data_IF_622074833754
#
_entry.id   IF_622074833754
#
_cell.length_a   1.000
_cell.length_b   1.000
_cell.length_c   1.000
_cell.angle_alpha   90.00
_cell.angle_beta   90.00
_cell.angle_gamma   90.00
#
_symmetry.space_group_name_H-M   'P 1'
#
loop_
_entity.id
_entity.type
_entity.pdbx_description
1 polymer ?
#
# COMPACT_ATOMS: atom_id res chain seq x y z
N UNK A 1 -45.81 -44.99 -14.10
CA UNK A 1 -44.82 -43.66 -14.92
C UNK A 1 -43.69 -43.21 -13.40
N UNK A 2 -42.47 -43.61 -14.83
CA UNK A 2 -41.30 -43.73 -13.98
C UNK A 2 -41.34 -41.92 -14.21
N UNK A 3 -40.90 -41.46 -12.50
CA UNK A 3 -40.43 -40.22 -12.81
C UNK A 3 -39.00 -39.88 -12.62
N UNK A 4 -39.01 -39.57 -13.54
CA UNK A 4 -37.15 -38.77 -14.11
C UNK A 4 -36.56 -37.95 -13.06
N UNK A 5 -36.22 -37.68 -12.02
CA UNK A 5 -35.71 -36.73 -11.19
C UNK A 5 -34.33 -36.12 -11.99
N UNK A 6 -35.14 -34.88 -12.83
CA UNK A 6 -33.85 -33.95 -13.04
C UNK A 6 -33.24 -33.44 -12.02
N UNK A 7 -31.72 -34.16 -12.19
CA UNK A 7 -30.56 -33.61 -11.69
C UNK A 7 -30.07 -32.09 -11.91
N UNK A 8 -30.87 -31.05 -11.61
CA UNK A 8 -30.32 -29.78 -12.13
C UNK A 8 -28.90 -29.23 -11.62
N UNK A 9 -27.81 -29.81 -11.66
CA UNK A 9 -26.66 -29.47 -11.53
C UNK A 9 -26.67 -28.34 -11.63
N UNK A 10 -26.66 -27.10 -10.62
CA UNK A 10 -26.03 -25.72 -10.45
C UNK A 10 -24.49 -26.34 -10.62
N UNK A 11 -24.41 -26.11 -11.55
CA UNK A 11 -22.25 -25.57 -11.70
C UNK A 11 -22.36 -24.27 -11.33
N UNK A 12 -22.16 -24.05 -9.91
CA UNK A 12 -21.70 -22.73 -9.31
C UNK A 12 -20.18 -22.64 -10.10
N UNK A 13 -20.15 -21.88 -10.68
CA UNK A 13 -19.19 -21.24 -11.57
C UNK A 13 -18.74 -20.54 -10.35
N UNK A 14 -17.72 -21.64 -9.25
CA UNK A 14 -16.06 -21.15 -8.43
C UNK A 14 -15.53 -20.51 -9.64
N UNK A 15 -15.38 -18.94 -9.49
CA UNK A 15 -15.05 -18.03 -10.37
C UNK A 15 -13.51 -18.41 -9.16
N UNK A 16 -12.77 -19.17 -10.17
CA UNK A 16 -10.98 -19.04 -9.32
C UNK A 16 -10.86 -17.81 -9.22
N UNK A 17 -11.36 -16.71 -8.61
CA UNK A 17 -10.31 -15.12 -8.70
C UNK A 17 -8.86 -15.72 -9.41
N UNK A 18 -8.34 -15.44 -10.32
CA UNK A 18 -7.30 -15.40 -10.51
C UNK A 18 -6.10 -14.57 -10.41
N UNK A 19 -4.85 -14.85 -10.20
CA UNK A 19 -4.20 -14.47 -9.56
C UNK A 19 -3.01 -13.52 -11.04
N UNK A 20 -2.43 -12.36 -10.98
CA UNK A 20 -1.54 -11.25 -11.72
C UNK A 20 -0.26 -12.45 -12.12
N UNK A 21 -0.24 -12.95 -12.81
CA UNK A 21 1.45 -13.65 -13.24
C UNK A 21 2.28 -12.73 -13.83
N UNK A 22 3.57 -12.91 -13.20
CA UNK A 22 4.45 -12.31 -13.46
C UNK A 22 5.97 -13.39 -14.22
N UNK A 23 5.90 -13.11 -15.47
CA UNK A 23 6.92 -14.03 -16.06
C UNK A 23 8.57 -12.58 -15.93
N UNK A 24 9.38 -13.30 -15.07
CA UNK A 24 10.94 -12.30 -15.30
C UNK A 24 11.85 -12.58 -16.08
N UNK A 25 11.95 -11.98 -16.90
CA UNK A 25 12.85 -11.68 -17.94
C UNK A 25 14.38 -11.34 -17.49
N UNK A 26 14.89 -12.14 -16.64
CA UNK A 26 16.44 -11.74 -16.45
C UNK A 26 17.24 -11.15 -17.67
N UNK A 27 18.00 -10.14 -17.97
CA UNK A 27 19.27 -9.84 -18.50
C UNK A 27 20.37 -9.29 -18.25
N UNK A 28 21.10 -9.65 -18.38
CA UNK A 28 22.66 -8.93 -17.84
C UNK A 28 23.40 -8.37 -19.05
N UNK A 29 23.68 -7.20 -18.92
CA UNK A 29 24.99 -6.69 -19.42
C UNK A 29 26.44 -8.00 -19.19
N UNK A 30 27.29 -8.17 -20.90
CA UNK A 30 28.37 -9.13 -20.01
C UNK A 30 28.97 -8.37 -19.25
N UNK A 31 29.54 -9.69 -18.59
CA UNK A 31 30.16 -9.33 -17.22
C UNK A 31 29.48 -8.48 -16.22
N UNK A 32 28.72 -7.85 -15.90
CA UNK A 32 27.89 -7.62 -15.25
C UNK A 32 26.66 -8.52 -14.62
N UNK A 33 25.96 -8.55 -14.02
CA UNK A 33 24.62 -8.46 -13.09
C UNK A 33 24.45 -9.70 -13.07
N UNK A 34 22.48 -10.11 -12.82
CA UNK A 34 22.01 -10.96 -12.03
C UNK A 34 22.23 -12.46 -12.31
N UNK A 35 22.47 -13.01 -13.68
CA UNK A 35 23.48 -14.27 -13.46
C UNK A 35 24.00 -14.54 -12.99
N UNK A 36 24.89 -13.69 -12.28
CA UNK A 36 26.43 -13.89 -12.01
C UNK A 36 26.50 -14.66 -10.64
N UNK A 37 27.29 -15.55 -10.55
CA UNK A 37 27.42 -16.04 -8.92
C UNK A 37 27.47 -15.45 -8.33
N UNK A 38 26.82 -15.36 -7.05
CA UNK A 38 26.56 -14.51 -6.01
C UNK A 38 25.47 -13.37 -5.76
N UNK A 39 24.53 -13.36 -6.86
CA UNK A 39 23.28 -12.31 -7.23
C UNK A 39 22.04 -13.62 -7.44
N UNK A 40 22.01 -14.80 -6.87
CA UNK A 40 20.97 -15.24 -7.43
C UNK A 40 19.87 -15.00 -6.52
N UNK A 41 20.08 -14.48 -4.92
CA UNK A 41 19.36 -14.13 -4.06
C UNK A 41 18.47 -12.53 -4.53
N UNK A 42 19.29 -11.93 -5.44
CA UNK A 42 18.14 -10.94 -5.90
C UNK A 42 17.18 -11.62 -6.94
N UNK A 43 17.61 -12.57 -7.69
CA UNK A 43 16.75 -12.92 -8.38
C UNK A 43 15.51 -13.71 -7.70
N UNK A 44 16.26 -14.67 -6.45
CA UNK A 44 14.77 -15.23 -5.35
C UNK A 44 14.14 -13.96 -4.85
N UNK A 45 14.58 -12.78 -5.01
CA UNK A 45 13.75 -11.43 -3.82
C UNK A 45 12.49 -10.93 -4.98
N UNK A 46 13.21 -10.92 -6.43
CA UNK A 46 12.57 -10.33 -7.59
C UNK A 46 11.06 -11.37 -7.38
N UNK A 47 11.26 -12.77 -7.14
CA UNK A 47 10.03 -13.46 -7.51
C UNK A 47 9.52 -13.42 -6.46
N UNK A 48 9.85 -13.34 -4.95
CA UNK A 48 9.31 -13.19 -4.12
C UNK A 48 8.21 -11.59 -4.13
N UNK A 49 8.85 -10.63 -4.52
CA UNK A 49 8.21 -9.64 -4.76
C UNK A 49 6.93 -9.61 -5.54
N UNK A 50 7.27 -10.35 -7.05
CA UNK A 50 5.63 -10.47 -7.83
C UNK A 50 5.36 -11.15 -7.07
N UNK A 51 5.13 -12.40 -6.68
CA UNK A 51 4.42 -13.67 -6.29
C UNK A 51 3.61 -12.53 -4.86
N UNK A 52 4.25 -11.46 -4.20
CA UNK A 52 3.02 -10.76 -3.45
C UNK A 52 2.25 -9.66 -4.45
N UNK A 53 2.59 -9.35 -4.94
CA UNK A 53 1.70 -8.29 -6.07
C UNK A 53 1.05 -9.29 -6.51
N UNK A 54 1.06 -10.15 -7.25
CA UNK A 54 -0.13 -10.83 -8.06
C UNK A 54 -0.74 -11.67 -7.02
N UNK A 55 -0.93 -11.90 -6.01
CA UNK A 55 -2.11 -12.39 -4.72
C UNK A 55 -2.74 -11.39 -4.52
N UNK A 56 -2.06 -10.12 -4.62
CA UNK A 56 -3.20 -8.23 -4.03
C UNK A 56 -3.82 -8.66 -4.84
N UNK A 57 -3.81 -8.50 -6.33
CA UNK A 57 -4.92 -8.24 -7.14
C UNK A 57 -5.47 -9.36 -7.62
N UNK A 58 -6.49 -9.13 -8.01
CA UNK A 58 -7.84 -10.25 -8.32
C UNK A 58 -7.96 -10.58 -9.31
N UNK A 59 -7.78 -9.36 -10.18
CA UNK A 59 -7.77 -9.65 -11.89
C UNK A 59 -7.08 -10.71 -12.98
N UNK A 60 -7.20 -10.78 -13.68
CA UNK A 60 -6.07 -12.34 -14.36
C UNK A 60 -5.61 -11.95 -15.39
N UNK A 61 -4.10 -11.64 -15.24
CA UNK A 61 -3.22 -11.47 -16.54
C UNK A 61 -2.11 -12.05 -16.03
N UNK A 62 -1.25 -12.10 -17.31
CA UNK A 62 -0.08 -13.13 -17.17
C UNK A 62 0.89 -11.58 -17.96
N UNK A 63 1.52 -11.20 -17.00
CA UNK A 63 2.72 -9.57 -17.25
C UNK A 63 4.11 -10.17 -17.48
N UNK A 64 4.77 -9.85 -18.83
CA UNK A 64 6.58 -9.93 -19.00
C UNK A 64 7.39 -8.82 -18.47
N UNK A 65 8.17 -8.93 -17.69
CA UNK A 65 9.15 -7.93 -17.10
C UNK A 65 10.06 -8.02 -17.46
N UNK A 66 10.82 -7.34 -17.94
CA UNK A 66 12.56 -7.19 -18.06
C UNK A 66 13.04 -6.89 -17.02
N UNK A 67 14.36 -7.43 -16.91
CA UNK A 67 14.89 -7.08 -15.55
C UNK A 67 16.49 -7.02 -15.61
N UNK A 68 17.06 -5.89 -15.41
CA UNK A 68 18.48 -5.48 -15.96
C UNK A 68 19.54 -5.07 -14.52
N UNK A 69 20.89 -5.82 -14.72
CA UNK A 69 21.53 -5.04 -13.74
C UNK A 69 22.24 -4.18 -14.67
N UNK A 70 22.66 -3.14 -14.73
CA UNK A 70 23.36 -1.74 -15.18
C UNK A 70 24.32 -1.05 -13.74
N UNK A 71 25.29 -0.57 -14.32
CA UNK A 71 26.35 -0.03 -13.56
C UNK A 71 25.67 1.79 -13.95
N UNK A 72 25.06 2.23 -14.67
CA UNK A 72 24.36 3.58 -15.34
C UNK A 72 23.50 4.28 -14.81
N UNK A 73 22.59 3.45 -14.10
CA UNK A 73 21.92 3.81 -13.25
C UNK A 73 22.32 4.26 -11.40
N UNK A 74 21.77 5.04 -11.06
CA UNK A 74 22.13 5.78 -9.59
C UNK A 74 21.56 4.41 -8.70
N UNK A 75 20.83 3.81 -8.69
CA UNK A 75 20.04 2.70 -8.03
C UNK A 75 18.90 1.51 -8.41
N UNK A 76 17.92 2.18 -8.44
CA UNK A 76 17.48 1.05 -9.79
C UNK A 76 16.04 2.48 -10.67
N UNK A 77 15.60 1.99 -11.78
CA UNK A 77 14.44 2.84 -11.95
C UNK A 77 13.74 1.74 -13.19
N UNK A 78 12.46 2.52 -13.55
CA UNK A 78 11.31 1.59 -14.20
C UNK A 78 11.68 2.54 -15.64
N UNK A 79 12.06 2.26 -16.44
CA UNK A 79 11.73 3.25 -17.70
C UNK A 79 10.98 3.41 -18.88
N UNK A 80 10.25 4.14 -18.93
CA UNK A 80 9.17 4.39 -19.47
C UNK A 80 9.04 4.08 -21.15
N UNK A 81 10.06 3.55 -21.61
CA UNK A 81 10.00 2.87 -23.11
C UNK A 81 9.26 1.50 -23.29
N UNK A 82 8.31 1.05 -22.58
CA UNK A 82 7.36 0.19 -22.32
C UNK A 82 5.71 0.61 -22.50
N UNK A 83 5.69 1.86 -22.42
CA UNK A 83 4.51 2.61 -22.33
C UNK A 83 3.67 2.36 -23.92
N UNK A 84 2.86 2.24 -24.10
CA UNK A 84 1.77 2.47 -25.21
C UNK A 84 1.51 3.95 -25.36
N UNK A 85 1.31 4.54 -26.47
CA UNK A 85 0.52 5.45 -26.56
C UNK A 85 -1.01 5.13 -27.78
N UNK A 86 -1.77 5.38 -27.13
CA UNK A 86 -3.19 5.26 -27.22
C UNK A 86 -3.40 6.70 -28.24
N UNK A 87 -3.26 6.77 -29.73
CA UNK A 87 -3.87 7.72 -30.24
C UNK A 87 -5.70 8.38 -30.22
N UNK A 88 -5.74 8.85 -28.89
CA UNK A 88 -6.60 9.98 -29.04
C UNK A 88 -6.59 10.90 -29.41
N UNK A 89 -7.06 11.04 -30.85
CA UNK A 89 -6.74 12.38 -31.70
C UNK A 89 -7.04 13.89 -30.67
N UNK A 90 -6.02 14.15 -30.68
CA UNK A 90 -5.73 15.38 -29.91
C UNK A 90 -5.99 15.47 -27.92
N UNK A 91 -5.26 14.53 -27.83
CA UNK A 91 -4.38 14.37 -26.44
C UNK A 91 -4.14 13.13 -26.49
N UNK A 92 -2.50 12.84 -26.17
CA UNK A 92 -2.19 11.27 -26.55
C UNK A 92 -2.40 10.52 -25.25
N UNK A 93 -2.99 9.63 -24.83
CA UNK A 93 -3.18 9.16 -23.27
C UNK A 93 -1.84 8.02 -23.70
N UNK A 94 -1.26 8.24 -22.56
CA UNK A 94 0.05 7.15 -22.03
C UNK A 94 -0.55 6.38 -21.34
N UNK A 95 -0.50 5.02 -21.49
CA UNK A 95 -0.82 3.42 -21.21
C UNK A 95 0.37 3.11 -20.87
N UNK A 96 0.51 2.47 -19.29
CA UNK A 96 1.70 1.02 -19.36
C UNK A 96 0.91 0.20 -19.78
N UNK A 97 1.50 -0.81 -20.60
CA UNK A 97 1.12 -2.03 -21.05
C UNK A 97 0.49 -2.93 -19.81
N UNK A 98 1.52 -3.28 -19.00
CA UNK A 98 1.12 -3.63 -17.86
C UNK A 98 -0.49 -3.60 -17.02
N UNK A 99 -0.88 -2.24 -16.95
CA UNK A 99 -2.11 -1.67 -16.28
C UNK A 99 -3.25 -1.83 -17.50
N UNK A 100 -2.37 -1.92 -19.31
CA UNK A 100 -4.21 -2.15 -19.40
C UNK A 100 -4.02 -3.60 -19.76
N UNK A 101 -2.71 -4.34 -19.83
CA UNK A 101 -3.34 -6.08 -19.71
C UNK A 101 -3.88 -6.64 -18.11
N UNK A 102 -3.60 -5.90 -17.07
CA UNK A 102 -4.60 -6.09 -16.04
C UNK A 102 -5.42 -5.55 -16.26
N UNK A 103 -6.11 -4.64 -16.70
CA UNK A 103 -7.65 -3.90 -16.62
C UNK A 103 -8.10 -5.14 -17.84
N UNK A 104 -7.73 -5.19 -18.94
CA UNK A 104 -8.45 -6.34 -19.60
C UNK A 104 -8.17 -7.92 -19.77
N UNK A 105 -7.80 -8.32 -18.41
CA UNK A 105 -7.55 -9.45 -17.68
C UNK A 105 -6.94 -10.36 -19.31
N UNK A 106 -6.14 -9.78 -19.60
CA UNK A 106 -5.04 -10.19 -21.15
C UNK A 106 -3.99 -11.86 -20.14
N UNK A 107 -4.53 -12.95 -20.41
CA UNK A 107 -3.50 -14.07 -19.89
C UNK A 107 -3.27 -14.67 -21.15
N UNK A 108 -3.03 -14.18 -22.11
CA UNK A 108 -2.26 -14.73 -22.86
C UNK A 108 -0.84 -14.25 -22.90
N UNK A 109 0.36 -15.20 -23.26
CA UNK A 109 1.61 -14.91 -23.03
C UNK A 109 2.15 -14.59 -24.33
N UNK A 110 2.43 -13.37 -24.87
CA UNK A 110 3.02 -12.98 -25.96
C UNK A 110 4.01 -13.33 -26.51
N UNK A 111 4.09 -14.17 -27.86
CA UNK A 111 4.97 -15.25 -28.33
C UNK A 111 6.46 -14.78 -28.68
N UNK A 112 6.39 -13.46 -28.74
CA UNK A 112 7.14 -12.62 -29.37
C UNK A 112 8.34 -11.52 -28.14
N UNK A 113 8.07 -12.37 -26.97
CA UNK A 113 8.57 -11.30 -25.78
C UNK A 113 8.27 -10.12 -25.49
N UNK A 114 7.21 -10.11 -26.48
CA UNK A 114 6.31 -8.18 -26.13
C UNK A 114 6.63 -8.17 -24.73
N UNK A 115 7.52 -7.22 -24.35
CA UNK A 115 8.14 -6.68 -22.91
C UNK A 115 6.90 -5.48 -22.28
N UNK A 116 6.18 -6.08 -21.34
CA UNK A 116 5.00 -5.54 -20.36
C UNK A 116 5.54 -3.89 -19.53
N UNK A 117 6.69 -4.88 -18.96
CA UNK A 117 7.05 -3.52 -17.90
C UNK A 117 8.87 -3.83 -18.06
N UNK A 118 9.84 -2.69 -17.47
CA UNK A 118 11.26 -3.01 -17.39
C UNK A 118 11.70 -2.24 -16.11
N UNK A 119 12.66 -2.93 -15.49
CA UNK A 119 13.42 -2.78 -14.73
C UNK A 119 14.66 -2.70 -14.25
N UNK A 120 15.59 -1.84 -14.52
CA UNK A 120 16.86 -2.05 -14.50
C UNK A 120 17.57 -1.53 -12.81
N UNK A 121 18.74 -1.88 -12.57
CA UNK A 121 19.41 -1.94 -11.16
C UNK A 121 20.53 -1.46 -11.15
N UNK A 122 21.22 -0.86 -10.47
CA UNK A 122 22.38 -0.88 -9.74
C UNK A 122 22.82 -1.79 -8.64
N UNK A 123 23.27 -2.84 -9.44
CA UNK A 123 23.87 -4.31 -8.37
C UNK A 123 24.48 -3.75 -7.25
N UNK A 124 25.51 -3.24 -7.88
CA UNK A 124 26.48 -2.48 -6.60
C UNK A 124 25.49 -1.77 -5.27
N UNK A 125 24.55 -1.44 -5.67
CA UNK A 125 23.78 -0.43 -4.26
C UNK A 125 23.41 -1.56 -3.12
N UNK A 126 23.03 -2.70 -3.52
CA UNK A 126 22.47 -3.67 -2.31
C UNK A 126 23.10 -4.37 -2.18
N UNK A 127 22.85 -4.97 -0.88
CA UNK A 127 23.65 -5.66 0.18
C UNK A 127 22.75 -6.94 0.25
N UNK A 128 23.54 -8.47 0.02
CA UNK A 128 23.07 -9.37 0.13
C UNK A 128 22.42 -9.73 1.81
N UNK A 129 23.26 -9.01 2.64
CA UNK A 129 22.48 -9.21 4.01
C UNK A 129 21.75 -8.33 4.35
N UNK A 130 20.94 -7.42 3.37
CA UNK A 130 19.98 -6.76 3.72
C UNK A 130 18.73 -7.15 2.69
N UNK A 131 18.48 -8.52 2.23
CA UNK A 131 17.74 -8.59 1.01
C UNK A 131 16.27 -7.85 0.69
N UNK A 132 15.69 -7.37 2.01
CA UNK A 132 14.76 -6.95 1.88
C UNK A 132 14.70 -5.64 1.14
N UNK A 133 16.03 -4.53 1.42
CA UNK A 133 16.20 -3.20 0.93
C UNK A 133 15.69 -3.84 -0.89
N UNK A 134 16.30 -4.50 -1.40
CA UNK A 134 16.35 -4.92 -2.95
C UNK A 134 14.76 -4.76 -2.95
N UNK A 135 13.89 -6.18 -2.29
CA UNK A 135 12.96 -6.45 -3.05
C UNK A 135 11.83 -5.41 -2.21
N UNK A 136 12.23 -4.41 -1.56
CA UNK A 136 11.17 -2.94 -1.64
C UNK A 136 11.37 -2.30 -2.80
N UNK A 137 12.77 -2.06 -2.89
CA UNK A 137 13.09 -1.28 -4.32
C UNK A 137 12.19 -1.86 -5.59
N UNK A 138 12.48 -3.30 -5.23
CA UNK A 138 11.81 -4.28 -6.99
C UNK A 138 10.47 -3.53 -6.60
N UNK A 139 9.55 -3.70 -5.51
CA UNK A 139 8.01 -3.56 -5.45
C UNK A 139 7.83 -1.85 -5.82
N UNK A 140 8.76 -1.37 -5.65
CA UNK A 140 8.54 0.26 -5.54
C UNK A 140 8.61 0.30 -7.44
N UNK A 141 9.47 0.23 -8.26
CA UNK A 141 9.49 0.19 -9.69
C UNK A 141 8.65 -0.72 -10.08
N UNK A 142 8.41 -1.84 -9.80
CA UNK A 142 7.07 -2.41 -10.43
C UNK A 142 5.85 -1.61 -10.17
N UNK A 143 5.68 -0.79 -9.31
CA UNK A 143 4.56 0.05 -8.99
C UNK A 143 4.55 1.52 -9.79
N UNK A 144 5.63 1.18 -10.24
CA UNK A 144 5.49 2.63 -11.13
C UNK A 144 4.94 1.59 -12.74
N UNK A 145 5.87 0.59 -13.11
CA UNK A 145 5.03 -0.49 -13.69
C UNK A 145 3.42 -0.53 -13.94
N UNK A 146 3.17 -0.70 -12.75
CA UNK A 146 1.77 -0.69 -12.71
C UNK A 146 0.80 0.58 -12.82
N UNK A 147 1.35 1.82 -13.18
CA UNK A 147 0.95 3.25 -13.38
C UNK A 147 1.36 3.78 -12.43
N UNK A 148 1.43 3.62 -11.46
CA UNK A 148 1.76 4.82 -10.80
C UNK A 148 2.90 5.60 -11.27
N UNK A 149 2.43 6.44 -12.30
CA UNK A 149 3.55 7.23 -12.89
C UNK A 149 2.59 8.67 -13.79
N UNK A 150 3.18 9.78 -13.83
CA UNK A 150 3.34 11.20 -14.18
C UNK A 150 3.84 11.12 -15.94
N UNK A 151 2.95 11.91 -16.82
CA UNK A 151 3.76 12.05 -18.01
C UNK A 151 3.84 13.04 -17.62
N UNK A 152 5.97 13.38 -17.95
CA UNK A 152 6.25 14.27 -17.70
C UNK A 152 5.72 15.78 -18.15
N UNK A 153 5.33 16.31 -17.16
CA UNK A 153 3.93 17.61 -17.07
C UNK A 153 5.55 18.41 -17.98
N UNK A 154 5.15 18.83 -19.42
CA UNK A 154 6.03 19.90 -19.90
C UNK A 154 5.69 21.36 -19.39
N UNK A 155 6.86 21.77 -19.21
CA UNK A 155 6.82 23.32 -18.93
C UNK A 155 6.48 24.38 -19.97
N UNK A 156 5.43 24.25 -21.07
CA UNK A 156 4.46 25.81 -21.51
C UNK A 156 3.72 25.05 -22.13
N UNK A 157 2.20 25.28 -21.19
CA UNK A 157 1.43 25.65 -22.59
C UNK A 157 0.24 24.07 -22.94
N UNK A 158 1.32 23.13 -23.38
CA UNK A 158 -0.23 22.09 -23.94
C UNK A 158 1.34 20.88 -23.00
N UNK A 159 -0.20 20.13 -22.36
CA UNK A 159 0.36 18.10 -22.19
C UNK A 159 0.27 17.83 -23.28
N UNK A 160 0.99 17.35 -24.26
CA UNK A 160 1.15 16.40 -25.46
C UNK A 160 0.52 15.14 -24.95
N UNK A 161 0.87 14.55 -23.61
CA UNK A 161 0.65 13.19 -23.34
C UNK A 161 0.09 13.04 -21.33
N UNK A 162 -0.30 12.14 -21.33
CA UNK A 162 -0.99 12.22 -20.00
C UNK A 162 -1.04 10.60 -19.60
N UNK A 163 -1.12 10.23 -18.34
CA UNK A 163 -1.54 8.92 -18.13
C UNK A 163 -2.81 9.46 -16.81
N UNK A 164 -3.54 7.99 -16.69
CA UNK A 164 -4.51 7.74 -15.75
C UNK A 164 -4.30 7.91 -14.47
N UNK A 165 -2.81 8.06 -14.09
CA UNK A 165 -2.26 8.60 -12.88
C UNK A 165 -2.41 10.02 -12.77
N UNK A 166 -2.22 10.74 -13.90
CA UNK A 166 -2.23 12.30 -14.10
C UNK A 166 -3.53 12.94 -13.90
N UNK A 167 -4.74 12.12 -13.98
CA UNK A 167 -5.98 12.89 -13.28
C UNK A 167 -6.49 12.81 -12.43
N UNK A 168 -5.72 11.79 -11.41
CA UNK A 168 -5.74 12.19 -9.82
C UNK A 168 -5.12 12.84 -9.58
N UNK A 169 -4.25 13.75 -9.75
CA UNK A 169 -3.25 15.06 -9.77
C UNK A 169 -4.77 16.11 -9.45
N UNK A 170 -4.42 16.74 -8.37
CA UNK A 170 -4.68 18.36 -7.73
C UNK A 170 -3.81 19.45 -7.47
N UNK A 171 -4.16 20.27 -7.25
CA UNK A 171 -3.15 21.19 -6.46
C UNK A 171 -3.63 21.13 -5.00
N UNK A 172 -3.11 22.58 -4.45
CA UNK A 172 -3.49 22.26 -2.64
C UNK A 172 -5.17 23.07 -2.49
N UNK A 173 -5.37 24.07 -4.36
CA UNK A 173 -6.70 24.56 -4.08
C UNK A 173 -7.86 23.36 -4.85
N UNK A 174 -7.79 22.20 -4.69
CA UNK A 174 -8.17 21.29 -5.65
C UNK A 174 -8.51 21.42 -6.63
N UNK A 175 -7.81 22.06 -7.40
CA UNK A 175 -7.94 22.25 -8.70
C UNK A 175 -7.55 20.95 -9.31
N UNK A 176 -7.73 19.90 -10.75
CA UNK A 176 -6.99 18.94 -11.08
C UNK A 176 -6.48 19.61 -12.21
N UNK A 177 -5.67 18.92 -12.57
CA UNK A 177 -3.87 19.02 -13.08
C UNK A 177 -4.74 18.60 -14.42
N UNK A 178 -5.75 17.79 -14.93
CA UNK A 178 -6.29 17.90 -16.24
C UNK A 178 -7.51 18.18 -15.83
N UNK A 179 -8.40 19.05 -17.02
CA UNK A 179 -9.70 19.16 -17.14
C UNK A 179 -10.28 18.10 -18.63
N UNK A 180 -11.19 17.52 -18.24
CA UNK A 180 -11.77 17.38 -19.59
C UNK A 180 -12.62 18.15 -20.57
N UNK A 181 -12.09 18.63 -21.71
CA UNK A 181 -12.06 19.74 -22.86
C UNK A 181 -13.87 19.42 -23.34
N UNK A 182 -14.38 19.12 -22.61
CA UNK A 182 -15.90 18.56 -23.42
C UNK A 182 -16.43 18.22 -24.52
N UNK A 183 -15.64 17.79 -25.08
CA UNK A 183 -15.89 17.59 -26.71
C UNK A 183 -16.21 15.76 -26.59
N UNK A 184 -16.77 14.99 -27.71
CA UNK A 184 -17.24 13.54 -27.66
C UNK A 184 -16.02 12.71 -27.95
N UNK A 185 -14.91 13.26 -28.20
CA UNK A 185 -14.07 12.29 -28.42
C UNK A 185 -12.92 11.90 -26.67
N UNK A 186 -13.27 12.75 -26.04
CA UNK A 186 -13.28 12.58 -24.22
C UNK A 186 -11.32 13.92 -24.02
N UNK A 187 -11.27 14.43 -24.72
CA UNK A 187 -10.07 15.09 -24.59
C UNK A 187 -9.27 15.33 -22.95
N UNK A 188 -8.62 15.60 -22.56
CA UNK A 188 -7.99 16.09 -21.46
C UNK A 188 -6.82 17.60 -22.07
N UNK A 189 -6.95 18.08 -21.64
CA UNK A 189 -6.25 19.29 -21.28
C UNK A 189 -5.44 19.83 -19.48
N UNK A 190 -4.20 20.34 -19.92
CA UNK A 190 -3.53 20.79 -18.51
C UNK A 190 -5.21 21.98 -17.76
N UNK A 191 -5.18 21.64 -16.99
CA UNK A 191 -6.39 23.05 -16.39
C UNK A 191 -5.55 24.35 -16.24
N UNK A 192 -6.09 25.35 -16.15
CA UNK A 192 -5.83 26.46 -16.86
C UNK A 192 -5.63 26.96 -15.04
N UNK A 193 -6.55 26.83 -14.13
CA UNK A 193 -6.46 27.01 -12.72
C UNK A 193 -5.43 26.45 -11.95
N UNK A 194 -4.77 25.10 -12.56
CA UNK A 194 -3.38 24.46 -11.82
C UNK A 194 -2.53 24.83 -11.35
N UNK A 195 -2.28 24.96 -9.66
CA UNK A 195 -1.07 25.87 -9.61
C UNK A 195 -0.21 24.61 -9.13
N UNK A 196 0.86 24.52 -10.08
CA UNK A 196 1.91 23.71 -10.26
C UNK A 196 2.74 23.77 -8.98
N UNK A 197 2.52 24.95 -8.12
CA UNK A 197 3.54 24.96 -6.55
C UNK A 197 3.67 23.78 -5.87
N UNK A 198 4.35 23.77 -5.04
CA UNK A 198 4.90 22.81 -3.83
C UNK A 198 4.14 21.55 -3.96
N UNK A 199 2.81 22.10 -3.33
CA UNK A 199 1.58 21.16 -2.68
C UNK A 199 0.79 20.41 -3.64
N UNK A 200 0.83 19.23 -4.19
CA UNK A 200 0.54 18.52 -5.29
C UNK A 200 -0.47 17.55 -4.21
N UNK A 201 -1.52 16.93 -4.85
CA UNK A 201 -2.31 15.94 -3.77
C UNK A 201 -2.72 15.25 -5.34
N UNK A 202 -2.87 13.29 -4.74
CA UNK A 202 -3.74 12.91 -5.35
C UNK A 202 -4.62 11.98 -4.54
N UNK A 203 -5.71 12.73 -5.29
CA UNK A 203 -7.61 12.69 -4.96
C UNK A 203 -8.08 11.44 -5.84
N UNK A 204 -9.40 11.08 -4.66
CA UNK A 204 -9.96 9.71 -5.24
C UNK A 204 -10.68 9.27 -4.29
N UNK A 205 -12.03 8.56 -4.31
CA UNK A 205 -12.68 7.63 -3.61
C UNK A 205 -11.77 6.74 -2.71
N UNK A 206 -11.52 5.91 -3.55
CA UNK A 206 -10.72 4.65 -2.69
C UNK A 206 -9.44 5.15 -2.14
N UNK A 207 -8.75 6.51 -2.49
CA UNK A 207 -7.43 6.91 -1.61
C UNK A 207 -8.09 7.56 -0.43
N UNK A 208 -9.37 8.18 -0.90
CA UNK A 208 -9.78 9.03 0.75
C UNK A 208 -10.27 7.72 1.81
N UNK A 209 -10.42 6.69 1.56
CA UNK A 209 -10.70 6.03 2.13
C UNK A 209 -10.03 5.35 2.76
N UNK A 210 -8.71 4.66 2.32
CA UNK A 210 -7.50 4.52 2.71
C UNK A 210 -6.70 5.38 3.42
N UNK A 211 -6.77 7.15 3.28
CA UNK A 211 -6.27 7.86 3.93
C UNK A 211 -7.01 8.52 4.80
N UNK A 212 -8.14 8.12 5.68
CA UNK A 212 -8.92 8.89 6.32
C UNK A 212 -9.67 9.50 6.35
N UNK A 213 -10.26 9.47 4.74
CA UNK A 213 -10.54 10.83 4.23
C UNK A 213 -10.45 11.92 3.63
N UNK A 214 -8.78 12.05 3.73
CA UNK A 214 -7.63 13.08 3.31
C UNK A 214 -7.43 12.36 1.78
N UNK A 215 -6.93 13.75 1.18
CA UNK A 215 -6.28 13.71 -0.09
C UNK A 215 -4.68 12.71 0.31
N UNK A 216 -4.08 12.83 -0.56
CA UNK A 216 -2.39 12.21 -0.40
C UNK A 216 -1.79 13.31 -1.30
N UNK A 217 -0.54 13.68 -0.20
CA UNK A 217 0.15 14.54 -0.89
C UNK A 217 1.42 13.63 -1.76
N UNK A 218 1.49 14.01 -2.87
CA UNK A 218 2.61 13.97 -3.41
C UNK A 218 3.77 14.59 -3.95
N UNK A 219 4.75 14.04 -3.32
CA UNK A 219 6.52 14.58 -3.60
C UNK A 219 6.50 15.57 -4.71
N UNK A 220 6.26 16.51 -4.64
CA UNK A 220 6.96 17.93 -5.40
C UNK A 220 7.92 19.17 -5.19
N UNK A 221 9.31 18.87 -5.25
CA UNK A 221 9.78 19.72 -4.57
C UNK A 221 10.16 20.96 -5.50
N UNK A 222 10.49 22.51 -5.17
CA UNK A 222 10.85 22.88 -5.75
C UNK A 222 11.39 23.30 -6.97
N UNK A 223 12.36 22.26 -6.53
CA UNK A 223 13.00 21.78 -8.47
C UNK A 223 12.98 20.68 -8.39
N UNK A 224 12.60 20.53 -9.75
CA UNK A 224 11.59 19.51 -10.35
C UNK A 224 13.20 18.36 -10.39
N UNK A 225 12.57 17.51 -9.55
CA UNK A 225 13.42 16.11 -9.43
C UNK A 225 13.22 14.90 -10.69
N UNK A 226 14.02 14.87 -11.79
CA UNK A 226 13.69 14.04 -13.04
C UNK A 226 13.24 12.03 -12.46
N UNK A 227 12.51 11.65 -12.79
CA UNK A 227 12.00 10.61 -12.13
C UNK A 227 11.07 10.36 -10.88
N UNK A 228 11.37 11.67 -10.11
CA UNK A 228 10.87 11.40 -9.18
C UNK A 228 9.67 12.47 -8.30
N UNK A 229 9.51 13.61 -9.10
CA UNK A 229 8.93 14.45 -8.99
C UNK A 229 7.61 14.04 -9.45
N UNK A 230 6.06 14.72 -8.91
CA UNK A 230 4.96 13.49 -9.41
C UNK A 230 4.70 12.63 -9.11
N UNK A 231 5.86 11.76 -9.03
CA UNK A 231 5.56 10.09 -9.07
C UNK A 231 5.36 9.40 -7.98
N UNK A 232 5.77 10.31 -6.37
CA UNK A 232 5.95 9.64 -5.29
C UNK A 232 5.55 10.26 -3.97
N UNK A 233 5.14 9.27 -3.27
CA UNK A 233 4.42 10.11 -2.18
C UNK A 233 5.40 11.37 -1.64
N UNK A 234 4.99 12.32 -0.65
CA UNK A 234 5.34 13.00 -0.13
C UNK A 234 6.09 12.09 1.24
N UNK A 235 7.19 12.27 1.54
CA UNK A 235 7.71 11.23 2.10
C UNK A 235 7.18 12.14 3.91
N UNK A 236 7.21 13.04 4.08
CA UNK A 236 6.99 13.85 5.29
C UNK A 236 5.98 13.53 5.82
N UNK A 237 4.02 13.24 5.30
CA UNK A 237 3.48 12.50 5.55
C UNK A 237 3.45 10.73 5.66
N UNK A 238 3.97 10.81 4.50
CA UNK A 238 3.92 8.90 4.46
C UNK A 238 5.50 8.18 4.35
N UNK A 239 6.21 8.45 5.30
CA UNK A 239 7.70 8.27 5.97
C UNK A 239 8.11 6.85 5.67
N UNK A 240 7.18 5.91 5.31
CA UNK A 240 7.51 4.66 5.68
C UNK A 240 6.40 3.80 4.04
N UNK A 241 6.38 4.62 3.43
CA UNK A 241 5.81 4.11 2.12
C UNK A 241 6.63 3.48 1.11
N UNK A 242 6.57 2.76 0.06
CA UNK A 242 7.59 2.16 -0.76
C UNK A 242 7.65 3.06 -1.78
N UNK A 243 6.51 3.85 -2.16
CA UNK A 243 6.91 5.26 -3.32
C UNK A 243 7.21 6.06 -2.55
N UNK A 244 7.76 6.34 -1.56
CA UNK A 244 8.75 7.63 -1.53
C UNK A 244 10.36 7.90 -2.15
N UNK A 245 9.97 9.17 -2.46
CA UNK A 245 11.19 9.69 -3.33
C UNK A 245 12.73 9.41 -2.95
N UNK A 246 12.53 8.98 -1.38
CA UNK A 246 14.04 9.36 -0.78
C UNK A 246 13.72 7.97 0.34
N UNK A 247 15.25 7.29 0.59
CA UNK A 247 14.75 6.26 1.26
C UNK A 247 15.71 7.19 2.60
N UNK A 248 14.42 6.90 3.71
CA UNK A 248 15.40 7.34 4.92
C UNK A 248 15.69 5.92 5.69
N UNK A 249 16.94 5.87 5.86
CA UNK A 249 17.41 4.58 5.62
C UNK A 249 17.22 3.48 7.08
N UNK A 250 16.27 3.95 7.79
CA UNK A 250 16.14 3.05 8.87
C UNK A 250 14.45 2.55 9.16
N UNK A 251 13.74 2.90 8.15
CA UNK A 251 12.34 2.16 8.57
C UNK A 251 12.09 1.08 7.67
N UNK A 252 11.49 0.27 7.80
CA UNK A 252 10.73 -0.52 6.87
C UNK A 252 10.10 -0.33 5.60
N UNK A 253 9.97 0.03 4.76
CA UNK A 253 9.30 0.53 3.69
C UNK A 253 8.25 -0.60 3.25
N UNK A 254 6.61 -0.52 3.55
CA UNK A 254 5.87 -0.91 3.28
C UNK A 254 4.80 -0.42 2.09
N UNK A 255 4.57 -1.77 1.03
CA UNK A 255 3.24 -0.97 0.57
C UNK A 255 2.09 -1.17 1.17
N UNK A 256 1.42 -0.16 1.46
CA UNK A 256 0.78 0.62 2.12
C UNK A 256 -0.64 0.51 1.55
N UNK A 257 -1.93 1.22 2.52
CA UNK A 257 -2.86 0.97 1.94
C UNK A 257 -3.58 2.01 0.87
N UNK A 258 -2.88 3.21 1.73
CA UNK A 258 -2.95 4.50 0.22
C UNK A 258 -2.31 4.41 -0.88
N UNK A 259 -1.35 3.64 -1.16
CA UNK A 259 -0.96 3.03 -2.70
C UNK A 259 -1.77 2.39 -3.10
N UNK A 260 -2.18 0.99 -2.42
CA UNK A 260 -2.91 0.43 -2.74
C UNK A 260 -4.27 0.91 -3.87
N UNK A 261 -4.81 1.99 -2.63
CA UNK A 261 -6.11 3.21 -3.01
C UNK A 261 -5.60 3.59 -4.00
N UNK A 262 -4.40 4.05 -4.21
CA UNK A 262 -4.31 4.95 -5.49
C UNK A 262 -4.28 3.48 -6.72
N UNK A 263 -3.80 2.31 -6.96
CA UNK A 263 -3.99 1.36 -7.77
C UNK A 263 -5.41 1.00 -8.04
N UNK A 264 -6.67 1.13 -7.02
CA UNK A 264 -7.60 0.95 -6.45
C UNK A 264 -8.58 2.02 -7.82
N UNK A 265 -8.07 3.34 -7.37
CA UNK A 265 -8.73 4.65 -8.57
C UNK A 265 -7.91 4.06 -10.17
N UNK A 266 -7.13 3.47 -10.41
CA UNK A 266 -6.66 3.14 -11.85
C UNK A 266 -7.38 1.99 -11.83
N UNK A 267 -7.98 1.55 -11.19
CA UNK A 267 -9.03 0.41 -11.77
C UNK A 267 -8.89 -0.99 -11.38
N UNK A 268 -7.47 -1.36 -10.55
CA UNK A 268 -7.32 -2.31 -9.89
C UNK A 268 -8.44 -3.26 -8.84
N UNK A 269 -8.73 -4.18 -8.74
CA UNK A 269 -9.40 -4.48 -7.54
C UNK A 269 -8.86 -5.39 -6.38
N UNK A 270 -8.19 -4.78 -5.60
CA UNK A 270 -7.44 -5.69 -4.51
C UNK A 270 -7.72 -6.28 -3.54
N UNK A 271 -7.69 -7.15 -3.55
CA UNK A 271 -7.61 -8.38 -2.25
C UNK A 271 -6.66 -7.99 -0.85
N UNK A 272 -8.10 -7.26 -0.77
CA UNK A 272 -7.43 -6.76 0.73
C UNK A 272 -7.06 -7.29 2.14
N UNK A 273 -8.33 -8.93 1.59
CA UNK A 273 -7.85 -10.55 3.18
C UNK A 273 -6.39 -10.54 2.40
N UNK A 274 -6.36 -10.68 1.10
CA UNK A 274 -4.72 -11.67 0.90
C UNK A 274 -3.98 -10.69 1.47
N UNK A 275 -3.70 -9.04 1.62
CA UNK A 275 -3.05 -8.52 1.18
C UNK A 275 -2.96 -8.12 3.24
N UNK A 276 -3.74 -8.43 3.70
CA UNK A 276 -3.91 -8.00 5.22
C UNK A 276 -2.99 -9.04 6.00
N UNK A 277 -3.52 -10.44 5.21
CA UNK A 277 -2.94 -11.92 5.54
C UNK A 277 -1.31 -11.71 5.87
N UNK A 278 -0.89 -11.17 4.37
CA UNK A 278 0.53 -11.28 4.31
C UNK A 278 1.08 -9.76 5.15
N UNK A 279 0.60 -8.82 4.84
CA UNK A 279 1.55 -8.01 6.12
C UNK A 279 1.29 -7.94 6.80
N UNK A 280 0.34 -8.81 7.65
CA UNK A 280 0.56 -9.42 9.10
C UNK A 280 1.38 -10.79 9.67
N UNK A 281 1.42 -11.39 8.63
CA UNK A 281 2.68 -12.53 8.31
C UNK A 281 4.04 -11.55 8.42
N UNK A 282 4.40 -10.86 7.21
CA UNK A 282 5.63 -10.08 7.51
C UNK A 282 5.57 -9.08 9.10
N UNK A 283 5.05 -8.39 8.94
CA UNK A 283 5.06 -7.65 10.17
C UNK A 283 4.07 -7.61 11.21
N UNK A 284 4.04 -7.98 12.59
CA UNK A 284 3.93 -8.65 13.31
C UNK A 284 3.47 -7.86 14.02
N UNK A 285 2.37 -7.04 14.18
CA UNK A 285 2.19 -5.89 15.16
C UNK A 285 2.30 -6.78 16.85
N UNK A 286 2.85 -6.03 17.91
CA UNK A 286 3.10 -6.77 18.91
C UNK A 286 2.28 -5.61 20.19
N UNK A 287 1.48 -5.31 20.56
CA UNK A 287 0.58 -4.23 21.47
C UNK A 287 1.42 -4.82 22.65
N UNK A 288 1.69 -4.33 23.43
CA UNK A 288 1.88 -4.68 25.20
C UNK A 288 0.91 -4.02 25.68
N UNK A 289 -0.09 -4.26 26.53
CA UNK A 289 -0.78 -3.80 27.35
C UNK A 289 0.17 -3.69 29.18
N UNK A 290 0.36 -2.76 29.47
CA UNK A 290 1.00 -2.55 30.99
C UNK A 290 -0.10 -2.33 31.63
N UNK A 291 -0.82 -2.66 32.42
CA UNK A 291 -1.82 -2.85 33.56
C UNK A 291 -1.48 -2.16 34.84
N UNK A 292 -1.39 -1.03 35.19
CA UNK A 292 -1.38 -0.60 36.63
C UNK A 292 -1.74 -0.89 37.61
N UNK A 293 -1.40 -1.21 38.79
CA UNK A 293 -1.54 -2.48 39.91
C UNK A 293 -2.64 -1.38 41.02
N UNK A 294 -2.77 -0.10 40.81
CA UNK A 294 -3.36 0.52 41.50
C UNK A 294 -4.65 0.53 40.77
N UNK A 295 -5.03 0.62 39.40
CA UNK A 295 -6.65 0.24 38.54
C UNK A 295 -7.58 -0.60 39.36
N UNK A 296 -6.60 -1.67 39.15
CA UNK A 296 -7.41 -3.25 39.30
C UNK A 296 -7.76 -3.63 40.96
N UNK A 297 -8.03 -2.85 41.75
CA UNK A 297 -8.71 -2.56 43.34
C UNK A 297 -9.79 -2.52 43.17
N UNK A 298 -10.73 -2.36 41.94
CA UNK A 298 -12.00 -1.12 42.23
C UNK A 298 -13.34 -2.14 41.25
N UNK A 299 -12.61 -2.77 40.36
CA UNK A 299 -14.07 -3.27 39.61
C UNK A 299 -13.72 -5.11 39.13
N UNK A 300 -14.86 -5.55 39.06
CA UNK A 300 -14.80 -7.11 37.85
C UNK A 300 -14.71 -6.42 36.92
N UNK A 301 -13.62 -6.08 36.03
CA UNK A 301 -13.85 -5.53 34.67
C UNK A 301 -12.87 -6.72 33.68
N UNK A 302 -13.23 -6.87 32.90
CA UNK A 302 -12.82 -7.87 31.63
C UNK A 302 -12.25 -6.74 29.92
N UNK A 303 -11.21 -7.09 29.52
CA UNK A 303 -10.98 -6.87 29.01
C UNK A 303 -11.40 -7.88 27.58
N UNK A 304 -11.65 -7.28 26.36
CA UNK A 304 -12.30 -7.69 24.78
C UNK A 304 -11.48 -7.37 23.92
N UNK A 305 -10.46 -7.91 23.15
CA UNK A 305 -10.18 -7.45 22.02
C UNK A 305 -11.40 -7.71 20.44
N UNK A 306 -11.76 -6.61 20.10
CA UNK A 306 -12.74 -6.94 19.13
C UNK A 306 -11.88 -6.60 17.82
N UNK A 307 -12.46 -7.63 16.65
CA UNK A 307 -11.78 -6.78 14.99
C UNK A 307 -12.27 -5.52 14.82
N UNK A 308 -12.04 -5.00 13.84
CA UNK A 308 -12.76 -3.73 13.50
C UNK A 308 -13.49 -4.65 12.43
N UNK A 309 -15.09 -4.22 12.57
CA UNK A 309 -16.25 -4.76 11.70
C UNK A 309 -15.48 -5.26 10.07
N UNK A 310 -15.18 -4.16 9.89
CA UNK A 310 -14.12 -3.69 8.16
C UNK A 310 -13.45 -5.06 7.89
N UNK A 311 -13.00 -6.29 8.96
CA UNK A 311 -11.31 -6.55 8.82
C UNK A 311 -12.18 -7.87 9.25
N UNK A 312 -11.38 -9.10 8.86
CA UNK A 312 -11.40 -10.49 8.99
C UNK A 312 -11.73 -10.54 10.41
N UNK A 313 -12.22 -11.80 10.99
CA UNK A 313 -12.52 -12.12 11.96
C UNK A 313 -11.14 -12.69 12.99
N UNK A 314 -10.06 -12.70 12.47
CA UNK A 314 -8.97 -12.82 13.35
C UNK A 314 -8.86 -12.49 14.42
N UNK A 315 -8.92 -10.94 14.39
CA UNK A 315 -8.60 -9.98 15.77
C UNK A 315 -9.10 -10.60 17.44
N UNK A 316 -10.26 -11.42 17.34
CA UNK A 316 -10.93 -11.60 18.59
C UNK A 316 -9.96 -12.29 19.72
N UNK A 317 -9.75 -11.77 20.53
CA UNK A 317 -9.15 -12.36 21.79
C UNK A 317 -9.80 -11.88 23.16
N UNK A 318 -10.81 -12.99 23.65
CA UNK A 318 -11.01 -12.52 24.84
C UNK A 318 -10.18 -12.51 26.53
N UNK A 319 -9.49 -11.63 27.04
CA UNK A 319 -8.43 -11.99 27.67
C UNK A 319 -9.54 -11.18 29.03
N UNK A 320 -9.63 -12.41 30.03
CA UNK A 320 -10.71 -12.46 31.03
C UNK A 320 -8.87 -12.38 32.27
N UNK A 321 -9.21 -10.87 32.49
CA UNK A 321 -8.10 -10.51 33.94
C UNK A 321 -8.69 -11.06 34.89
N UNK A 322 -8.31 -12.30 36.14
CA UNK A 322 -8.83 -12.37 37.55
C UNK A 322 -7.83 -11.83 38.58
N UNK A 323 -7.88 -11.35 39.80
CA UNK A 323 -7.80 -10.89 40.79
C UNK A 323 -5.91 -11.39 41.00
N UNK A 324 -6.19 -12.35 40.68
CA UNK A 324 -4.42 -13.12 40.24
C UNK A 324 -3.85 -12.85 39.60
N UNK A 325 -4.03 -11.49 38.24
CA UNK A 325 -3.36 -11.25 37.94
C UNK A 325 -2.38 -9.51 38.33
N UNK A 326 -2.76 -9.50 39.59
CA UNK A 326 -2.75 -7.94 39.92
C UNK A 326 -0.70 -7.28 39.78
N UNK A 327 -0.33 -6.85 38.96
CA UNK A 327 1.15 -6.45 39.16
C UNK A 327 1.88 -6.83 37.64
N UNK A 328 1.12 -8.16 36.81
CA UNK A 328 1.32 -8.12 35.54
C UNK A 328 1.06 -7.56 34.40
N UNK A 329 2.49 -7.71 33.76
CA UNK A 329 2.19 -6.86 32.35
C UNK A 329 1.21 -7.68 31.22
N UNK A 330 0.23 -7.29 30.71
CA UNK A 330 -0.57 -8.40 29.30
C UNK A 330 0.35 -8.14 28.48
N UNK A 331 0.98 -8.64 27.87
CA UNK A 331 1.53 -8.64 26.22
C UNK A 331 0.15 -9.39 25.18
N UNK A 332 0.21 -8.37 24.98
CA UNK A 332 -0.90 -9.29 23.73
C UNK A 332 0.02 -8.95 22.32
N UNK A 333 -0.48 -9.80 21.43
CA UNK A 333 -0.59 -9.96 19.91
C UNK A 333 -1.41 -9.18 19.64
N UNK A 334 -1.59 -8.33 18.67
CA UNK A 334 -2.55 -7.78 17.87
C UNK A 334 -2.18 -6.96 16.80
N UNK A 335 -3.07 -7.23 15.48
CA UNK A 335 -2.89 -6.71 14.38
C UNK A 335 -2.59 -5.11 14.57
N UNK A 336 -2.33 -4.68 13.38
CA UNK A 336 -2.78 -3.48 13.10
C UNK A 336 -3.89 -2.42 13.08
N UNK A 337 -4.76 -3.10 13.45
CA UNK A 337 -6.24 -2.93 12.76
C UNK A 337 -7.19 -3.53 14.06
N UNK A 338 -6.64 -4.00 14.64
CA UNK A 338 -8.18 -4.35 16.19
C UNK A 338 -7.99 -3.34 16.81
N UNK A 339 -9.63 -3.46 17.26
CA UNK A 339 -9.93 -2.54 18.48
C UNK A 339 -9.33 -3.32 19.94
N UNK A 340 -9.08 -2.49 21.05
CA UNK A 340 -9.17 -3.01 22.45
C UNK A 340 -10.40 -2.19 22.82
N UNK A 341 -11.09 -3.23 23.02
CA UNK A 341 -12.73 -2.90 24.36
C UNK A 341 -12.12 -3.35 25.20
N UNK A 342 -12.71 -2.06 25.94
CA UNK A 342 -12.77 -2.49 27.73
C UNK A 342 -14.30 -2.17 28.09
N UNK A 343 -14.29 -3.77 28.60
CA UNK A 343 -16.09 -3.97 28.97
C UNK A 343 -15.94 -3.90 30.97
N UNK A 344 -16.51 -3.01 31.11
CA UNK A 344 -16.94 -3.12 32.52
C UNK A 344 -18.52 -3.94 32.78
N UNK A 345 -18.74 -5.24 33.34
CA UNK A 345 -19.39 -5.82 33.44
C UNK A 345 -20.49 -5.30 33.98
N UNK A 346 -19.67 -3.82 34.93
CA UNK A 346 -21.08 -3.27 35.76
C UNK A 346 -21.70 -1.84 35.18
N UNK A 347 -20.59 -1.69 34.00
CA UNK A 347 -21.22 -0.31 33.78
C UNK A 347 -21.75 0.42 31.80
N UNK A 348 -21.86 -1.21 31.62
CA UNK A 348 -22.06 -0.54 30.04
C UNK A 348 -20.60 -1.19 29.00
N UNK A 349 -20.70 -1.32 27.99
CA UNK A 349 -19.36 -1.53 27.25
C UNK A 349 -19.28 -0.08 26.97
N UNK A 350 -17.53 0.40 26.80
CA UNK A 350 -17.30 1.24 26.18
C UNK A 350 -16.30 0.81 25.07
N UNK A 351 -16.51 0.95 23.37
CA UNK A 351 -15.66 0.78 22.77
C UNK A 351 -14.41 1.75 22.57
N UNK A 352 -13.14 1.50 22.44
CA UNK A 352 -12.09 2.24 22.05
C UNK A 352 -11.21 1.43 20.89
N UNK A 353 -11.43 2.77 19.72
CA UNK A 353 -10.67 2.28 18.88
C UNK A 353 -9.79 3.44 18.99
N UNK A 354 -8.69 2.22 18.68
CA UNK A 354 -7.01 2.55 17.74
C UNK A 354 -6.71 2.49 16.92
N UNK A 355 -6.18 3.66 16.16
CA UNK A 355 -5.55 3.78 15.23
C UNK A 355 -4.33 4.33 15.21
N UNK A 356 -3.31 3.06 15.37
CA UNK A 356 -1.99 2.86 15.42
C UNK A 356 -0.71 3.75 14.70
N UNK A 357 -1.35 4.92 14.25
CA UNK A 357 -0.39 6.02 13.73
C UNK A 357 -0.74 7.23 13.86
N UNK A 358 -1.56 7.58 14.57
CA UNK A 358 -1.88 9.60 15.21
C UNK A 358 -0.43 9.37 16.10
N UNK A 359 0.41 10.04 16.09
CA UNK A 359 1.52 10.52 16.56
C UNK A 359 1.18 11.62 17.48
N UNK A 360 1.19 11.20 18.97
CA UNK A 360 0.84 11.68 20.22
C UNK A 360 -0.36 11.96 20.83
N UNK A 361 -1.09 11.06 20.65
CA UNK A 361 -3.19 11.22 21.02
C UNK A 361 -3.02 10.88 22.20
N UNK A 362 -2.59 11.75 23.26
CA UNK A 362 -2.84 11.95 24.51
C UNK A 362 -4.76 12.08 24.93
N UNK A 363 -5.24 10.67 25.07
CA UNK A 363 -6.49 11.05 25.18
C UNK A 363 -7.18 10.79 27.22
N UNK A 364 -7.51 12.08 27.55
CA UNK A 364 -8.11 11.43 28.57
C UNK A 364 -9.51 11.08 28.60
N UNK A 365 -9.72 10.03 29.29
CA UNK A 365 -11.10 9.39 29.58
C UNK A 365 -11.91 9.45 30.49
N UNK A 366 -13.21 10.08 30.53
CA UNK A 366 -13.72 9.86 32.15
C UNK A 366 -14.24 8.44 31.80
N UNK A 367 -13.83 7.84 33.56
CA UNK A 367 -14.59 6.55 33.69
C UNK A 367 -15.23 6.81 34.94
N UNK A 368 -16.61 6.29 35.27
CA UNK A 368 -17.58 6.45 36.28
C UNK A 368 -17.31 7.42 37.18
N UNK A 369 -17.08 9.32 37.13
CA UNK A 369 -17.41 10.38 37.38
C UNK A 369 -15.57 10.78 38.10
N UNK A 370 -14.81 9.81 38.01
CA UNK A 370 -13.48 9.57 38.42
C UNK A 370 -12.17 9.55 36.79
N UNK A 371 -11.59 10.86 36.93
CA UNK A 371 -10.91 11.32 35.66
C UNK A 371 -9.84 10.18 35.77
N UNK A 372 -9.61 9.34 34.90
CA UNK A 372 -8.42 8.35 34.18
C UNK A 372 -7.86 8.89 33.56
N UNK A 373 -6.95 9.30 33.01
CA UNK A 373 -5.51 9.66 32.43
C UNK A 373 -5.18 8.09 31.94
N UNK A 374 -5.17 8.23 30.53
CA UNK A 374 -4.77 7.31 29.74
C UNK A 374 -2.89 7.70 29.18
N UNK A 375 -2.57 7.24 29.67
CA UNK A 375 -0.76 7.74 28.90
C UNK A 375 -0.56 6.49 28.10
N UNK A 376 -1.36 6.68 26.66
CA UNK A 376 -0.81 6.15 25.93
C UNK A 376 0.91 6.59 24.81
N UNK A 377 2.05 5.91 25.78
CA UNK A 377 3.19 6.02 25.00
C UNK A 377 3.39 5.10 24.28
N UNK A 378 3.43 5.38 22.77
CA UNK A 378 3.66 4.29 21.63
C UNK A 378 5.03 4.34 21.56
N UNK A 379 5.79 3.54 21.98
CA UNK A 379 7.91 3.08 21.64
C UNK A 379 8.07 2.36 20.22
N UNK A 380 8.28 2.46 19.43
CA UNK A 380 8.55 2.35 17.83
C UNK A 380 9.86 1.36 18.20
N UNK A 381 10.50 1.20 18.99
CA UNK A 381 11.49 0.40 19.04
C UNK A 381 12.40 -1.18 18.52
N UNK A 382 11.75 -1.48 17.60
CA UNK A 382 11.65 -2.98 16.79
C UNK A 382 10.70 -3.74 16.25
N UNK A 383 9.48 -2.80 15.70
CA UNK A 383 8.44 -3.08 15.51
C UNK A 383 7.72 -3.86 16.48
N UNK A 384 7.92 -3.28 17.75
CA UNK A 384 6.86 -3.73 18.96
C UNK A 384 6.27 -2.61 18.98
N UNK A 385 5.00 -2.36 19.49
CA UNK A 385 4.14 -1.35 19.73
C UNK A 385 4.19 -1.31 21.47
N UNK A 386 4.45 -0.63 21.88
CA UNK A 386 4.24 -0.67 23.63
C UNK A 386 3.24 -0.08 24.30
N UNK A 387 2.21 -0.10 24.73
CA UNK A 387 1.42 0.90 25.63
C UNK A 387 1.36 0.59 26.99
N UNK A 388 1.78 1.78 27.57
CA UNK A 388 1.21 2.03 28.79
C UNK A 388 0.04 2.31 29.31
N UNK A 389 -0.79 1.17 29.91
CA UNK A 389 -1.63 2.06 30.84
C UNK A 389 -1.54 2.61 32.06
N UNK A 390 -1.37 3.93 31.91
CA UNK A 390 -1.35 4.24 33.52
C UNK A 390 -2.51 4.46 33.59
N UNK A 391 -2.98 4.24 35.16
CA UNK A 391 -4.80 5.10 35.65
C UNK A 391 -3.65 6.03 36.57
N UNK A 392 -3.87 7.04 36.34
CA UNK A 392 -4.22 8.11 37.73
C UNK A 392 -5.15 8.58 38.30
N UNK A 393 -5.46 8.58 39.41
CA UNK A 393 -6.95 9.14 40.26
C UNK A 393 -7.15 10.60 40.05
#
# INVERSE_FOLDING_TARGET
>A
MKTTALFLLFFINLICFGEVQFNLHFADEDGTGLKQKGNEWMIKESKKAVKLIGKIIKQNAKLTIKVNATDKTNYAWAPSKHFYTIEEKYGQKIIPKALYKILNNVTTENENLDIDGHIEFNISKFNKEKPEEFRMTFIHELTHILGFLNCQIPTASEIYCYTDFDKLLHDKNGNPLLIHKGDPDGHYSLNPKFDSGIDMYACGPFIRQQNNGNFIKIYNPPVIESGSSYTHLDETMHPRSIMTSHKNSDEYHVWNNVELGVLQELGYEIDWENYYAMFNKVYPATITVNIDKEALEATDTSFEIVANPDFPKECTQNLALNKNQKGKTLTVKMHRECKLVLIDNKTKVRLFTFKPFAKNSLKTILINKKNYKINLTENLLNNKHEFNLKFSS
#
